data_IF_825590754052
#
_entry.id   IF_825590754052
#
_cell.length_a   1.000
_cell.length_b   1.000
_cell.length_c   1.000
_cell.angle_alpha   90.00
_cell.angle_beta   90.00
_cell.angle_gamma   90.00
#
_symmetry.space_group_name_H-M   'P 1'
#
loop_
_entity.id
_entity.type
_entity.pdbx_description
1 polymer ?
#
# COMPACT_ATOMS: atom_id res chain seq x y z
N UNK A 1 -19.53 -21.05 13.05
CA UNK A 1 -18.65 -21.82 13.90
C UNK A 1 -18.02 -20.90 14.32
N UNK A 2 -17.46 -20.80 15.75
CA UNK A 2 -16.85 -20.27 16.87
C UNK A 2 -16.29 -21.13 17.36
N UNK A 3 -14.53 -20.36 16.79
CA UNK A 3 -13.93 -21.53 16.94
C UNK A 3 -13.17 -21.40 18.44
N UNK A 4 -13.07 -21.80 19.46
CA UNK A 4 -12.56 -21.76 20.85
C UNK A 4 -11.88 -22.27 20.97
N UNK A 5 -10.69 -21.62 20.77
CA UNK A 5 -9.04 -21.44 20.94
C UNK A 5 -8.99 -21.58 22.55
N UNK A 6 -9.00 -22.37 23.59
CA UNK A 6 -8.25 -22.78 24.53
C UNK A 6 -6.75 -22.58 24.84
N UNK A 7 -6.27 -22.74 23.69
CA UNK A 7 -4.20 -22.43 24.23
C UNK A 7 -4.08 -21.31 24.01
N UNK A 8 -3.47 -20.88 25.40
CA UNK A 8 -3.31 -19.45 25.91
C UNK A 8 -1.95 -18.74 24.96
N UNK A 9 -1.35 -19.64 24.68
CA UNK A 9 0.25 -18.89 23.89
C UNK A 9 -0.46 -19.18 22.03
N UNK A 10 -1.25 -19.73 21.62
CA UNK A 10 -1.56 -19.52 20.65
C UNK A 10 -3.01 -18.20 20.78
N UNK A 11 -3.44 -18.00 21.67
CA UNK A 11 -4.73 -16.67 21.13
C UNK A 11 -3.41 -15.69 21.25
N UNK A 12 -2.24 -15.57 22.30
CA UNK A 12 -1.73 -14.41 22.39
C UNK A 12 -0.89 -14.15 21.12
N UNK A 13 -0.53 -14.97 20.41
CA UNK A 13 0.29 -15.06 19.14
C UNK A 13 -0.80 -14.78 17.61
N UNK A 14 -2.01 -14.58 17.94
CA UNK A 14 -2.99 -14.36 17.15
C UNK A 14 -3.52 -13.12 17.40
N UNK A 15 -3.95 -12.42 18.77
CA UNK A 15 -3.82 -11.03 19.07
C UNK A 15 -2.57 -10.29 18.56
N UNK A 16 -1.56 -11.09 18.37
CA UNK A 16 -0.22 -10.05 18.10
C UNK A 16 -0.18 -10.09 16.83
N UNK A 17 -0.63 -10.92 15.74
CA UNK A 17 -0.52 -11.05 14.22
C UNK A 17 -1.65 -9.73 14.01
N UNK A 18 -3.11 -9.81 14.84
CA UNK A 18 -3.89 -8.63 14.33
C UNK A 18 -3.51 -7.87 15.05
N UNK A 19 -3.08 -7.26 15.47
CA UNK A 19 -2.20 -5.99 15.67
C UNK A 19 -1.22 -5.18 14.89
N UNK A 20 -0.69 -5.76 14.17
CA UNK A 20 -0.21 -5.83 12.84
C UNK A 20 -0.85 -4.75 11.82
N UNK A 21 -0.45 -3.66 11.74
CA UNK A 21 -1.29 -2.62 10.37
C UNK A 21 -1.06 -3.45 9.27
N UNK A 22 -0.66 -4.10 8.71
CA UNK A 22 -0.31 -4.96 7.36
C UNK A 22 -2.07 -5.70 7.39
N UNK A 23 -2.06 -6.61 8.47
CA UNK A 23 -3.49 -7.78 8.54
C UNK A 23 -4.57 -6.24 8.53
N UNK A 24 -4.53 -5.65 9.44
CA UNK A 24 -5.78 -4.63 9.16
C UNK A 24 -5.78 -4.09 7.59
N UNK A 25 -5.04 -3.57 7.02
CA UNK A 25 -5.20 -3.13 5.37
C UNK A 25 -5.62 -4.81 4.51
N UNK A 26 -5.24 -5.72 4.96
CA UNK A 26 -5.73 -6.95 4.12
C UNK A 26 -7.09 -7.67 4.86
N UNK A 27 -7.52 -7.03 5.68
CA UNK A 27 -9.28 -7.16 6.56
C UNK A 27 -9.88 -6.42 6.05
N UNK A 28 -9.85 -5.34 5.17
CA UNK A 28 -10.37 -4.39 4.43
C UNK A 28 -11.15 -4.68 3.35
N UNK A 29 -12.63 -4.95 3.23
CA UNK A 29 -13.00 -5.49 1.57
C UNK A 29 -13.08 -3.82 0.86
N UNK A 30 -12.39 -2.61 1.41
CA UNK A 30 -12.61 -1.36 0.82
C UNK A 30 -11.47 -1.36 -0.25
N UNK A 31 -11.79 -1.08 -1.32
CA UNK A 31 -11.01 -0.44 -2.50
C UNK A 31 -10.03 0.24 -1.94
N UNK A 32 -8.84 0.52 -1.69
CA UNK A 32 -8.09 1.77 -1.40
C UNK A 32 -8.06 2.71 -2.06
N UNK A 33 -8.68 2.74 -3.53
CA UNK A 33 -8.98 3.52 -4.76
C UNK A 33 -10.14 4.65 -4.34
N UNK A 34 -11.12 3.85 -3.33
CA UNK A 34 -12.19 4.77 -2.68
C UNK A 34 -11.66 5.54 -1.41
N UNK A 35 -10.41 5.20 -0.83
CA UNK A 35 -9.83 5.39 0.60
C UNK A 35 -8.91 7.10 0.02
N UNK A 36 -8.23 7.42 -0.98
CA UNK A 36 -7.48 8.36 -1.80
C UNK A 36 -8.27 9.77 -1.67
N UNK A 37 -7.58 10.40 -1.84
CA UNK A 37 -7.88 11.99 -2.15
C UNK A 37 -8.74 12.45 -3.21
N UNK A 38 -9.59 13.02 -3.71
CA UNK A 38 -9.79 13.40 -5.44
C UNK A 38 -8.55 14.32 -5.95
N UNK A 39 -7.15 14.83 -5.35
CA UNK A 39 -5.86 15.49 -5.80
C UNK A 39 -5.12 14.34 -6.00
N UNK A 40 -5.25 13.29 -5.10
CA UNK A 40 -4.33 11.79 -5.50
C UNK A 40 -5.02 11.19 -6.65
N UNK A 41 -5.96 10.97 -6.32
CA UNK A 41 -6.91 10.15 -7.90
C UNK A 41 -6.31 10.78 -9.23
N UNK A 42 -6.58 12.46 -9.40
CA UNK A 42 -6.24 12.88 -10.17
C UNK A 42 -5.19 12.72 -10.40
N UNK A 43 -3.98 13.18 -9.70
CA UNK A 43 -2.41 12.93 -10.00
C UNK A 43 -2.12 11.62 -10.38
N UNK A 44 -2.67 10.23 -10.31
CA UNK A 44 -2.69 9.12 -10.21
C UNK A 44 -2.98 9.06 -11.82
N UNK A 45 -4.13 9.22 -12.07
CA UNK A 45 -5.05 9.42 -13.50
C UNK A 45 -4.41 10.12 -14.55
N UNK A 46 -3.59 11.41 -14.15
CA UNK A 46 -2.52 11.68 -15.06
C UNK A 46 -1.31 11.46 -14.89
N UNK A 47 -0.65 10.53 -14.07
CA UNK A 47 0.49 9.76 -14.31
C UNK A 47 0.42 8.77 -14.94
N UNK A 48 -0.94 7.96 -15.02
CA UNK A 48 -1.25 6.81 -16.30
C UNK A 48 -1.42 7.58 -17.61
N UNK A 49 -2.11 8.95 -17.69
CA UNK A 49 -1.81 9.30 -18.88
C UNK A 49 -0.97 9.43 -19.73
N UNK A 50 -0.13 9.96 -19.12
CA UNK A 50 1.59 10.30 -19.67
C UNK A 50 1.96 9.33 -20.01
N UNK A 51 1.86 8.15 -19.16
CA UNK A 51 2.58 6.97 -19.33
C UNK A 51 2.08 6.19 -20.68
N UNK A 52 1.27 6.29 -20.92
CA UNK A 52 0.20 6.03 -22.26
C UNK A 52 0.39 7.23 -23.15
N UNK A 53 0.54 8.30 -23.10
CA UNK A 53 1.17 9.14 -23.69
C UNK A 53 2.61 9.36 -24.18
N UNK A 54 3.58 8.40 -23.62
CA UNK A 54 4.93 7.68 -24.18
C UNK A 54 5.69 8.77 -23.27
N UNK A 55 5.35 9.89 -22.29
CA UNK A 55 6.00 10.74 -21.37
C UNK A 55 6.51 10.02 -20.11
N UNK A 56 7.38 8.88 -20.74
CA UNK A 56 8.25 8.51 -19.16
C UNK A 56 9.30 8.66 -19.56
N UNK A 57 9.53 8.77 -18.10
CA UNK A 57 11.64 9.01 -17.84
C UNK A 57 12.03 7.77 -17.89
N UNK A 58 13.46 7.49 -18.81
CA UNK A 58 14.06 5.97 -18.37
C UNK A 58 14.42 5.74 -16.91
N UNK A 59 14.66 4.65 -16.05
CA UNK A 59 15.23 4.45 -15.24
C UNK A 59 16.22 5.54 -15.04
N UNK A 60 17.33 5.47 -15.85
CA UNK A 60 18.47 6.25 -15.56
C UNK A 60 18.19 7.71 -15.08
N UNK A 61 17.29 8.41 -15.60
CA UNK A 61 17.27 9.90 -15.02
C UNK A 61 16.19 9.55 -13.78
N UNK A 62 15.87 8.88 -13.05
CA UNK A 62 15.08 8.58 -11.92
C UNK A 62 16.14 8.33 -11.15
N UNK A 63 16.97 7.74 -11.47
CA UNK A 63 18.28 7.16 -10.38
C UNK A 63 19.30 8.35 -9.87
N UNK A 64 18.84 9.73 -11.03
CA UNK A 64 19.93 10.14 -11.06
C UNK A 64 19.56 11.53 -9.64
N UNK A 65 18.11 11.76 -9.83
CA UNK A 65 17.18 12.24 -9.01
C UNK A 65 17.71 11.99 -7.41
N UNK A 66 17.57 10.41 -7.19
CA UNK A 66 17.05 9.76 -6.17
C UNK A 66 18.49 10.09 -5.60
N UNK A 67 19.57 9.97 -6.28
CA UNK A 67 21.02 9.99 -5.56
C UNK A 67 21.35 11.26 -5.63
N UNK A 68 20.63 11.96 -5.86
CA UNK A 68 20.78 13.69 -5.55
C UNK A 68 20.05 13.72 -4.50
N UNK A 69 19.00 13.30 -3.81
CA UNK A 69 18.18 13.43 -2.67
C UNK A 69 18.69 12.65 -1.61
N UNK A 70 19.54 12.15 -1.58
CA UNK A 70 20.38 11.34 -0.60
C UNK A 70 22.09 11.58 -0.30
N UNK A 71 22.73 12.49 -1.29
CA UNK A 71 24.04 13.07 -1.23
C UNK A 71 24.15 14.28 -0.18
#
# INVERSE_FOLDING_TARGET
MIVQIKNKKALELLKNLEDLEIIKVLKKDEDWWNTISDEERSAIEKGLQDAENGKLKPHSEAKKILNAHFA
#
